data_IF_951714797377
#
_entry.id   IF_951714797377
#
_cell.length_a   1.000
_cell.length_b   1.000
_cell.length_c   1.000
_cell.angle_alpha   90.00
_cell.angle_beta   90.00
_cell.angle_gamma   90.00
#
_symmetry.space_group_name_H-M   'P 1'
#
loop_
_entity.id
_entity.type
_entity.pdbx_description
1 polymer ?
#
# COMPACT_ATOMS: atom_id res chain seq x y z
N UNK A 1 -26.74 -46.59 56.71
CA UNK A 1 -26.29 -46.49 54.93
C UNK A 1 -25.45 -45.09 55.12
N UNK A 2 -23.94 -44.97 55.16
CA UNK A 2 -23.21 -43.88 55.54
C UNK A 2 -23.15 -43.33 53.94
N UNK A 3 -23.35 -41.99 53.64
CA UNK A 3 -23.09 -41.37 52.27
C UNK A 3 -21.46 -40.68 52.66
N UNK A 4 -20.53 -41.40 51.70
CA UNK A 4 -19.06 -40.08 52.09
C UNK A 4 -19.47 -38.82 51.90
N UNK A 5 -18.66 -38.27 52.09
CA UNK A 5 -18.25 -36.66 52.44
C UNK A 5 -17.73 -36.16 51.06
N UNK A 6 -18.21 -35.35 50.75
CA UNK A 6 -17.57 -34.69 48.96
C UNK A 6 -16.38 -33.81 49.19
N UNK A 7 -15.94 -34.59 48.38
CA UNK A 7 -14.00 -33.57 48.81
C UNK A 7 -14.52 -31.87 47.66
N UNK A 8 -13.81 -31.21 48.52
CA UNK A 8 -13.82 -29.87 48.28
C UNK A 8 -12.89 -29.78 46.42
N UNK A 9 -13.61 -29.38 45.61
CA UNK A 9 -12.64 -28.65 44.48
C UNK A 9 -12.21 -27.83 44.71
N UNK A 10 -10.77 -27.30 43.80
CA UNK A 10 -10.06 -25.86 44.21
C UNK A 10 -9.84 -25.49 42.85
N UNK A 11 -11.10 -24.97 42.48
CA UNK A 11 -11.44 -23.91 41.27
C UNK A 11 -12.16 -23.05 41.49
N UNK A 12 -12.23 -22.33 42.47
CA UNK A 12 -12.57 -20.55 42.46
C UNK A 12 -11.37 -20.23 42.14
N UNK A 13 -10.62 -19.81 41.42
CA UNK A 13 -9.64 -18.46 40.97
C UNK A 13 -10.34 -16.73 40.53
N UNK A 14 -10.71 -16.51 42.28
CA UNK A 14 -11.10 -15.27 42.96
C UNK A 14 -10.35 -14.40 41.26
N UNK A 15 -10.85 -13.50 40.82
CA UNK A 15 -10.75 -12.77 39.44
C UNK A 15 -10.44 -11.13 40.15
N UNK A 16 -10.33 -11.43 41.55
CA UNK A 16 -10.20 -9.85 42.25
C UNK A 16 -9.39 -9.63 42.93
N UNK A 17 -8.09 -9.58 42.29
CA UNK A 17 -6.90 -8.78 42.46
C UNK A 17 -6.44 -7.56 41.63
N UNK A 18 -6.09 -6.82 42.49
CA UNK A 18 -6.01 -5.68 40.89
C UNK A 18 -4.31 -5.75 40.56
N UNK A 19 -4.33 -5.58 39.18
CA UNK A 19 -3.38 -5.94 38.39
C UNK A 19 -2.17 -5.07 39.04
N UNK A 20 -0.82 -5.33 39.92
CA UNK A 20 0.22 -4.27 40.14
C UNK A 20 0.33 -3.68 38.91
N UNK A 21 0.59 -2.53 38.92
CA UNK A 21 1.31 -1.97 37.78
C UNK A 21 2.85 -2.49 37.49
N UNK A 22 2.39 -2.60 36.56
CA UNK A 22 3.57 -3.49 35.14
C UNK A 22 4.14 -2.23 34.75
N UNK A 23 5.33 -1.20 35.38
CA UNK A 23 6.14 -0.44 34.90
C UNK A 23 6.51 -0.83 33.56
N UNK A 24 5.96 -0.21 32.84
CA UNK A 24 6.71 -0.50 31.28
C UNK A 24 7.96 -0.61 31.63
N UNK A 25 8.72 -1.94 31.11
CA UNK A 25 9.71 -1.84 30.92
C UNK A 25 10.97 -0.72 30.25
N UNK A 26 11.65 0.22 30.98
CA UNK A 26 12.18 0.74 30.26
C UNK A 26 13.50 0.40 29.55
N UNK A 27 12.81 0.78 28.13
CA UNK A 27 13.49 -0.34 26.91
C UNK A 27 14.76 0.61 27.10
N UNK A 28 15.64 -0.48 27.24
CA UNK A 28 17.05 -0.14 26.86
C UNK A 28 17.51 0.70 25.20
N UNK A 29 17.13 1.29 24.81
CA UNK A 29 17.07 2.06 23.27
C UNK A 29 18.78 2.59 23.23
N UNK A 30 19.26 2.53 22.24
CA UNK A 30 20.41 2.27 21.62
C UNK A 30 20.62 3.72 22.19
N UNK A 31 21.97 4.09 22.86
CA UNK A 31 22.36 5.02 23.54
C UNK A 31 22.53 6.48 22.59
N UNK A 32 22.75 6.66 21.24
CA UNK A 32 22.57 7.38 20.37
C UNK A 32 20.88 7.37 19.65
N UNK A 33 20.07 8.28 19.25
CA UNK A 33 19.49 8.33 18.32
C UNK A 33 19.67 7.84 17.14
N UNK A 34 18.56 6.65 16.14
CA UNK A 34 18.86 6.35 14.37
C UNK A 34 18.61 8.08 13.60
N UNK A 35 19.78 7.71 12.72
CA UNK A 35 20.11 8.89 12.37
C UNK A 35 19.22 8.47 10.74
N UNK A 36 18.13 9.13 10.54
CA UNK A 36 16.98 8.92 9.72
C UNK A 36 17.91 9.98 8.58
N UNK A 37 17.98 9.67 7.17
CA UNK A 37 18.12 10.74 5.86
C UNK A 37 17.03 10.29 4.23
N UNK A 38 16.33 11.78 4.42
CA UNK A 38 15.39 11.84 3.10
C UNK A 38 16.19 11.84 1.93
N UNK A 39 16.43 11.12 0.90
CA UNK A 39 17.07 11.45 -0.37
C UNK A 39 16.04 11.27 -1.66
N UNK A 40 16.69 12.33 -2.50
CA UNK A 40 15.76 12.24 -3.83
C UNK A 40 16.64 12.40 -4.66
N UNK A 41 15.91 10.67 -5.50
CA UNK A 41 17.26 10.02 -6.29
C UNK A 41 16.89 8.88 -6.49
N UNK A 42 17.53 8.19 -7.79
CA UNK A 42 16.85 7.05 -7.52
C UNK A 42 18.21 5.92 -6.48
N UNK A 43 16.96 5.10 -6.68
CA UNK A 43 17.00 3.46 -5.78
C UNK A 43 18.61 2.91 -6.02
N UNK A 44 18.99 2.86 -7.04
CA UNK A 44 20.50 2.44 -7.86
C UNK A 44 21.20 3.01 -6.85
N UNK A 45 21.31 3.72 -6.70
CA UNK A 45 22.38 4.77 -5.73
C UNK A 45 22.20 4.42 -4.23
N UNK A 46 21.22 3.97 -4.11
CA UNK A 46 21.43 3.53 -2.36
C UNK A 46 23.06 3.02 -2.06
N UNK A 47 23.58 3.48 -1.33
CA UNK A 47 24.62 3.16 -0.35
C UNK A 47 24.49 1.73 0.49
N UNK A 48 22.85 1.51 1.00
CA UNK A 48 22.81 0.52 2.33
C UNK A 48 21.94 -0.69 0.93
N UNK A 49 22.02 -1.52 2.10
CA UNK A 49 21.08 -2.53 1.48
C UNK A 49 19.33 -2.06 1.65
N UNK A 50 18.78 -2.22 -0.06
CA UNK A 50 17.04 -1.96 0.20
C UNK A 50 16.68 -2.65 0.17
N UNK A 51 15.51 -2.12 0.86
CA UNK A 51 14.01 -3.28 1.46
C UNK A 51 13.11 -2.29 0.36
N UNK A 52 12.58 -3.43 -0.41
CA UNK A 52 11.03 -2.97 -1.51
C UNK A 52 10.09 -4.52 -1.01
N UNK A 53 9.01 -3.28 -1.16
CA UNK A 53 7.64 -4.13 -0.64
C UNK A 53 6.99 -4.82 -1.82
N UNK A 54 6.47 -6.21 -2.03
CA UNK A 54 6.07 -6.67 -3.09
C UNK A 54 4.28 -7.11 -2.90
N UNK A 55 3.31 -6.69 -3.80
CA UNK A 55 1.82 -7.30 -3.53
C UNK A 55 1.61 -8.64 -4.20
N UNK A 56 1.02 -9.28 -3.65
CA UNK A 56 0.23 -10.99 -4.16
C UNK A 56 -0.18 -10.71 -5.26
N UNK A 57 0.19 -11.14 -6.26
CA UNK A 57 -0.51 -11.12 -7.67
C UNK A 57 0.60 -10.00 -8.44
N UNK A 58 1.35 -9.21 -7.86
CA UNK A 58 2.01 -8.12 -8.86
C UNK A 58 3.00 -8.64 -9.78
N UNK A 59 3.49 -8.09 -10.26
CA UNK A 59 4.43 -8.45 -11.55
C UNK A 59 5.94 -7.25 -10.65
N UNK A 60 7.19 -8.21 -10.73
CA UNK A 60 8.24 -7.48 -10.19
C UNK A 60 8.08 -6.31 -11.09
N UNK A 61 8.48 -4.72 -10.50
CA UNK A 61 8.30 -3.37 -10.85
C UNK A 61 8.87 -2.39 -10.58
N UNK A 62 9.25 -1.40 -11.28
CA UNK A 62 9.91 -0.14 -10.17
C UNK A 62 10.53 0.14 -9.02
N UNK A 63 10.75 -0.43 -8.07
CA UNK A 63 12.00 -0.28 -7.12
C UNK A 63 12.40 -1.83 -7.30
N UNK A 64 11.68 -2.78 -7.31
CA UNK A 64 11.88 -4.07 -7.12
C UNK A 64 12.58 -4.72 -8.65
N UNK A 65 12.47 -3.82 -9.91
CA UNK A 65 13.01 -4.19 -10.67
C UNK A 65 14.86 -3.80 -10.70
N UNK A 66 14.72 -2.65 -9.96
CA UNK A 66 15.81 -1.87 -9.82
C UNK A 66 16.79 -2.79 -9.10
N UNK A 67 16.11 -3.15 -7.78
CA UNK A 67 16.60 -4.30 -7.09
C UNK A 67 17.31 -5.96 -8.06
N UNK A 68 16.04 -6.13 -8.45
CA UNK A 68 16.35 -7.22 -9.35
C UNK A 68 17.77 -7.25 -10.62
N UNK A 69 17.61 -5.86 -11.38
CA UNK A 69 18.72 -5.59 -11.91
C UNK A 69 20.58 -5.57 -11.41
N UNK A 70 20.41 -4.97 -10.24
CA UNK A 70 21.52 -4.87 -9.21
C UNK A 70 22.11 -6.51 -8.59
N UNK A 71 21.32 -7.02 -8.99
CA UNK A 71 21.26 -8.85 -7.99
C UNK A 71 21.33 -9.47 -9.43
N UNK A 72 21.59 -9.15 -10.51
CA UNK A 72 21.58 -9.54 -12.23
C UNK A 72 20.43 -11.07 -12.32
N UNK A 73 19.35 -10.12 -11.88
CA UNK A 73 18.23 -10.86 -12.20
C UNK A 73 17.56 -12.49 -10.94
N UNK A 74 17.78 -12.18 -9.95
CA UNK A 74 17.73 -13.14 -9.34
C UNK A 74 16.52 -13.24 -8.52
N UNK A 75 15.96 -11.79 -8.36
CA UNK A 75 14.44 -11.71 -8.26
C UNK A 75 13.63 -12.67 -8.92
N UNK A 76 13.66 -12.13 -10.40
CA UNK A 76 13.33 -12.48 -11.29
C UNK A 76 13.06 -14.20 -11.58
N UNK A 77 14.10 -14.80 -11.17
CA UNK A 77 14.45 -16.17 -10.85
C UNK A 77 13.23 -16.69 -10.03
N UNK A 78 13.15 -16.30 -8.70
CA UNK A 78 12.76 -16.88 -7.81
C UNK A 78 11.11 -16.40 -8.04
N UNK A 79 10.72 -14.89 -8.75
CA UNK A 79 9.24 -14.90 -8.61
C UNK A 79 8.90 -15.91 -10.62
N UNK A 80 9.94 -16.52 -11.17
CA UNK A 80 9.20 -17.54 -12.18
C UNK A 80 9.36 -19.21 -11.44
N UNK A 81 9.94 -19.20 -10.56
CA UNK A 81 9.58 -20.50 -9.44
C UNK A 81 8.96 -20.66 -8.68
N UNK A 82 7.91 -19.58 -8.58
CA UNK A 82 7.09 -19.48 -7.45
C UNK A 82 7.24 -19.19 -5.95
N UNK A 83 8.49 -19.22 -5.61
CA UNK A 83 9.24 -18.78 -4.08
C UNK A 83 9.20 -17.23 -3.89
N UNK A 84 8.43 -16.47 -4.76
CA UNK A 84 8.61 -14.96 -4.20
C UNK A 84 7.69 -14.37 -3.01
N UNK A 85 8.31 -14.01 -2.43
CA UNK A 85 7.81 -13.55 -1.25
C UNK A 85 6.19 -12.86 -1.20
N UNK A 86 5.05 -12.81 -1.11
CA UNK A 86 3.75 -12.56 -1.56
C UNK A 86 2.92 -12.36 0.01
N UNK A 87 2.44 -12.98 1.08
CA UNK A 87 2.12 -12.91 1.91
C UNK A 87 2.60 -12.15 2.90
N UNK A 88 2.04 -11.49 3.49
CA UNK A 88 2.62 -10.67 5.21
C UNK A 88 3.41 -11.36 5.72
N UNK A 89 4.53 -10.43 5.67
CA UNK A 89 5.41 -11.32 6.72
C UNK A 89 6.22 -12.10 5.87
N UNK A 90 6.20 -12.38 4.69
CA UNK A 90 7.41 -13.31 3.82
C UNK A 90 8.47 -12.86 3.72
N UNK A 91 9.46 -12.84 3.27
CA UNK A 91 10.49 -12.04 3.04
C UNK A 91 11.60 -12.70 2.55
N UNK A 92 12.50 -12.09 1.45
CA UNK A 92 13.31 -13.12 0.88
C UNK A 92 15.01 -12.06 0.86
N UNK A 93 15.92 -12.01 1.18
CA UNK A 93 17.02 -11.26 1.43
C UNK A 93 17.92 -12.00 0.32
N UNK A 94 18.08 -11.09 -0.92
CA UNK A 94 19.43 -11.68 -1.71
C UNK A 94 20.55 -10.36 -2.00
N UNK A 95 21.61 -11.38 -1.63
CA UNK A 95 22.84 -10.28 -2.13
C UNK A 95 24.06 -10.94 -2.98
N UNK A 96 25.10 -10.44 -3.42
CA UNK A 96 26.36 -11.01 -4.08
C UNK A 96 27.54 -10.99 -2.99
N UNK A 97 27.80 -11.89 -2.51
CA UNK A 97 29.32 -12.20 -1.39
C UNK A 97 29.73 -11.24 -1.79
N UNK A 98 30.25 -11.43 -3.57
CA UNK A 98 31.64 -10.78 -3.85
C UNK A 98 31.77 -9.18 -4.42
N UNK A 99 30.32 -8.66 -4.69
CA UNK A 99 30.07 -7.54 -5.31
C UNK A 99 30.23 -6.74 -4.40
N UNK A 100 30.55 -5.41 -4.37
CA UNK A 100 30.53 -4.31 -3.30
C UNK A 100 29.19 -3.71 -3.93
N UNK A 101 28.10 -4.07 -4.41
CA UNK A 101 27.05 -3.38 -4.58
C UNK A 101 26.02 -4.21 -3.23
N UNK A 102 25.30 -3.20 -2.63
CA UNK A 102 24.39 -3.88 -1.43
C UNK A 102 23.26 -4.50 -1.73
N UNK A 103 23.00 -5.15 -1.22
CA UNK A 103 22.16 -6.38 -1.82
C UNK A 103 20.76 -5.81 -1.20
N UNK A 104 19.41 -6.63 -1.08
CA UNK A 104 18.26 -6.18 -0.60
C UNK A 104 17.65 -7.46 -0.03
N UNK A 105 16.05 -7.04 0.58
CA UNK A 105 15.06 -7.51 1.04
C UNK A 105 13.73 -7.07 0.36
N UNK A 106 13.16 -8.64 -0.39
CA UNK A 106 12.00 -8.15 -0.58
C UNK A 106 10.90 -8.37 0.51
N UNK A 107 10.10 -8.11 0.50
CA UNK A 107 8.54 -8.23 1.39
C UNK A 107 7.38 -8.66 1.16
N UNK A 108 6.85 -9.19 1.44
CA UNK A 108 5.40 -9.61 1.38
C UNK A 108 4.49 -9.08 1.48
N UNK A 109 3.60 -8.23 1.05
CA UNK A 109 2.74 -7.27 1.63
C UNK A 109 1.45 -7.75 1.58
N UNK A 110 1.04 -8.81 1.26
CA UNK A 110 -0.21 -9.31 1.02
C UNK A 110 -0.99 -9.16 -0.06
N UNK A 111 -2.42 -9.23 -0.18
CA UNK A 111 -2.95 -8.65 -1.04
C UNK A 111 -3.69 -6.63 -0.94
N UNK A 112 -3.52 -6.33 -1.83
CA UNK A 112 -3.71 -4.72 -1.85
C UNK A 112 -4.80 -4.25 -1.06
N UNK A 113 -5.81 -5.51 -1.30
CA UNK A 113 -7.34 -5.01 -0.12
C UNK A 113 -7.34 -5.28 1.00
N UNK A 114 -6.20 -6.05 1.57
CA UNK A 114 -6.00 -6.17 2.71
C UNK A 114 -4.79 -4.98 3.54
N UNK A 115 -4.67 -4.40 2.71
CA UNK A 115 -2.94 -3.16 2.85
C UNK A 115 -3.72 -2.10 3.77
N UNK A 116 -2.82 -2.03 4.94
CA UNK A 116 -3.19 -1.14 6.01
C UNK A 116 -1.83 -0.73 6.48
N UNK A 117 -2.03 0.40 7.15
CA UNK A 117 -0.52 0.38 8.45
C UNK A 117 -0.18 -0.49 9.18
N UNK A 118 -1.12 -1.55 9.67
CA UNK A 118 -0.64 -2.95 10.37
C UNK A 118 0.43 -3.25 9.53
N UNK A 119 -0.05 -3.56 8.11
CA UNK A 119 0.51 -4.82 7.29
C UNK A 119 1.91 -4.21 6.93
N UNK A 120 1.85 -2.51 6.51
CA UNK A 120 3.09 -2.20 6.02
C UNK A 120 4.11 -2.43 7.80
N UNK A 121 3.81 -2.21 8.86
CA UNK A 121 4.45 -2.62 10.27
C UNK A 121 4.82 -3.78 10.25
N UNK A 122 4.42 -4.95 10.05
CA UNK A 122 4.56 -6.47 9.99
C UNK A 122 5.76 -6.92 9.01
N UNK A 123 5.43 -6.15 7.80
CA UNK A 123 6.13 -6.67 7.03
C UNK A 123 7.24 -5.75 7.09
N UNK A 124 7.81 -4.78 7.50
CA UNK A 124 8.64 -3.70 7.85
C UNK A 124 9.63 -4.38 8.80
N UNK A 125 9.07 -4.85 10.09
CA UNK A 125 9.71 -6.18 10.81
C UNK A 125 10.21 -6.95 10.73
N UNK A 126 9.23 -7.69 9.99
CA UNK A 126 9.99 -8.85 9.32
C UNK A 126 11.36 -8.58 8.28
N UNK A 127 10.98 -7.49 7.34
CA UNK A 127 12.15 -7.03 6.59
C UNK A 127 13.42 -6.69 7.37
N UNK A 128 13.41 -5.55 8.17
CA UNK A 128 14.40 -5.48 8.84
C UNK A 128 15.36 -6.25 9.52
N UNK A 129 14.94 -7.21 9.89
CA UNK A 129 15.40 -8.13 10.91
C UNK A 129 16.44 -9.40 9.97
N UNK A 130 15.43 -9.59 8.81
CA UNK A 130 15.96 -10.62 7.90
C UNK A 130 17.41 -9.73 7.24
N UNK A 131 17.30 -8.44 6.59
CA UNK A 131 18.51 -7.64 6.36
C UNK A 131 19.38 -7.79 7.49
N UNK A 132 19.07 -7.87 9.03
CA UNK A 132 20.09 -7.69 9.33
C UNK A 132 20.78 -8.93 9.95
N UNK A 133 20.14 -10.39 9.41
CA UNK A 133 20.93 -11.37 9.84
C UNK A 133 21.30 -11.82 8.62
N UNK A 134 21.13 -11.27 7.19
CA UNK A 134 21.66 -11.49 6.20
C UNK A 134 22.82 -10.99 5.71
N UNK A 135 22.62 -9.68 5.90
CA UNK A 135 24.16 -8.63 5.95
C UNK A 135 25.20 -9.41 6.94
N UNK A 136 24.49 -9.80 8.41
CA UNK A 136 25.60 -10.17 9.29
C UNK A 136 26.10 -11.90 8.49
N UNK A 137 26.21 -12.68 8.15
CA UNK A 137 26.31 -13.40 6.77
C UNK A 137 27.03 -13.37 5.98
N UNK A 138 26.88 -12.49 5.03
CA UNK A 138 27.42 -12.12 4.16
C UNK A 138 29.08 -11.09 4.62
N UNK A 139 28.49 -10.48 5.67
CA UNK A 139 30.03 -9.98 6.26
C UNK A 139 30.81 -11.09 6.47
N UNK A 140 30.24 -12.58 7.02
CA UNK A 140 31.08 -13.32 7.81
C UNK A 140 32.18 -13.91 6.10
N UNK A 141 30.97 -14.19 5.51
CA UNK A 141 32.08 -14.80 4.21
C UNK A 141 32.61 -13.93 3.21
N UNK A 142 32.29 -11.98 4.26
CA UNK A 142 33.47 -11.46 3.36
C UNK A 142 34.88 -11.40 4.11
N UNK A 143 34.13 -11.65 5.07
CA UNK A 143 35.86 -11.44 5.80
C UNK A 143 36.47 -12.74 6.01
N UNK A 144 36.15 -14.30 5.34
CA UNK A 144 37.07 -15.23 5.23
C UNK A 144 37.69 -14.68 3.56
N UNK A 145 36.62 -14.59 2.52
CA UNK A 145 37.42 -14.44 1.51
C UNK A 145 38.41 -13.17 1.57
N UNK A 146 38.41 -12.17 2.14
CA UNK A 146 39.39 -11.30 2.88
C UNK A 146 40.29 -11.46 3.85
N UNK A 147 40.60 -12.49 3.92
CA UNK A 147 41.28 -13.36 5.04
C UNK A 147 41.80 -14.00 3.95
N UNK A 148 41.70 -14.77 2.76
CA UNK A 148 42.40 -15.35 1.90
C UNK A 148 43.02 -14.76 0.71
N UNK A 149 43.07 -13.34 0.80
CA UNK A 149 43.25 -12.36 -0.20
C UNK A 149 44.28 -11.31 0.52
N UNK A 150 44.21 -11.24 1.19
CA UNK A 150 45.04 -10.63 2.49
C UNK A 150 44.88 -8.71 2.37
N UNK A 151 43.76 -9.11 1.89
CA UNK A 151 42.55 -7.52 1.23
C UNK A 151 42.23 -7.18 3.06
N UNK A 152 42.18 -5.73 3.15
CA UNK A 152 41.51 -4.91 4.04
C UNK A 152 39.83 -5.17 4.46
N UNK A 153 39.37 -5.86 5.02
CA UNK A 153 38.34 -6.01 5.39
C UNK A 153 37.25 -4.58 5.97
N UNK A 154 36.02 -4.82 4.65
CA UNK A 154 35.38 -3.30 4.41
C UNK A 154 34.03 -3.40 5.72
N UNK A 155 34.70 -2.50 6.06
CA UNK A 155 33.66 -2.07 7.68
C UNK A 155 32.17 -2.63 7.42
N UNK A 156 31.67 -3.54 8.30
CA UNK A 156 29.71 -3.25 7.87
C UNK A 156 29.15 -2.14 7.59
N UNK A 157 28.54 -1.89 6.89
CA UNK A 157 27.22 -1.00 6.66
C UNK A 157 26.19 -0.77 7.15
N UNK A 158 26.03 -0.77 8.56
CA UNK A 158 24.93 -0.60 9.68
C UNK A 158 23.78 0.38 9.17
N UNK A 159 23.03 0.31 8.04
CA UNK A 159 22.19 0.73 7.57
C UNK A 159 21.51 0.06 6.07
N UNK A 160 20.21 0.84 6.09
CA UNK A 160 19.67 0.07 5.39
C UNK A 160 18.71 1.06 4.40
N UNK A 161 18.36 1.22 3.17
CA UNK A 161 17.83 2.08 2.43
C UNK A 161 16.53 1.71 2.49
N UNK A 162 15.49 2.09 2.03
CA UNK A 162 13.83 1.78 1.08
C UNK A 162 13.26 2.91 0.54
N UNK A 163 12.65 2.45 0.10
CA UNK A 163 10.79 3.26 -0.65
C UNK A 163 9.63 3.66 0.22
N UNK A 164 9.34 4.62 0.24
CA UNK A 164 7.88 4.12 0.91
C UNK A 164 7.09 3.47 0.31
N UNK A 165 6.98 2.64 0.76
CA UNK A 165 5.77 1.31 1.01
C UNK A 165 4.52 1.55 0.76
N UNK A 166 3.87 1.01 -0.24
CA UNK A 166 2.17 1.09 -0.76
C UNK A 166 1.41 2.58 -1.05
N UNK A 167 2.49 3.77 -1.23
CA UNK A 167 2.25 5.26 -1.58
C UNK A 167 1.72 5.04 -3.35
N UNK A 168 1.77 4.05 -3.85
CA UNK A 168 0.75 3.99 -4.83
C UNK A 168 -0.54 3.60 -4.92
N UNK A 169 -0.53 2.78 -4.00
CA UNK A 169 -2.03 2.59 -3.82
C UNK A 169 -3.14 3.75 -3.32
N UNK A 170 -3.06 4.54 -3.16
CA UNK A 170 -3.61 5.29 -2.05
C UNK A 170 -4.50 5.02 -0.90
N UNK A 171 -4.21 4.20 -0.46
CA UNK A 171 -5.05 2.53 0.41
C UNK A 171 -4.72 3.49 1.96
N UNK A 172 -3.18 4.00 2.19
CA UNK A 172 -2.74 4.46 3.28
C UNK A 172 -2.30 5.60 3.01
N UNK A 173 -2.15 6.92 3.84
CA UNK A 173 -2.20 7.89 3.78
C UNK A 173 -0.24 7.85 4.19
N UNK A 174 0.01 9.11 3.30
CA UNK A 174 1.93 9.03 3.74
C UNK A 174 2.12 9.30 5.19
N UNK A 175 1.45 10.12 6.04
CA UNK A 175 1.56 10.16 7.47
C UNK A 175 1.27 8.78 7.98
N UNK A 176 0.37 8.14 7.78
CA UNK A 176 0.27 6.84 8.51
C UNK A 176 1.35 5.99 8.16
N UNK A 177 1.78 5.80 6.57
CA UNK A 177 2.75 4.79 5.88
C UNK A 177 4.27 5.04 6.60
N UNK A 178 4.34 6.69 7.33
CA UNK A 178 5.90 7.19 7.59
C UNK A 178 5.47 6.69 9.09
N UNK A 179 4.37 6.99 9.55
CA UNK A 179 4.16 6.43 11.23
C UNK A 179 4.41 4.78 11.90
N UNK A 180 3.71 4.17 10.56
CA UNK A 180 3.87 2.56 10.59
C UNK A 180 5.28 1.94 10.32
N UNK A 181 5.85 2.82 9.24
CA UNK A 181 7.13 2.48 8.95
C UNK A 181 8.75 3.15 10.30
N UNK A 182 8.15 3.88 10.98
CA UNK A 182 9.01 4.26 12.26
C UNK A 182 8.77 3.59 13.06
N UNK A 183 7.21 2.94 13.63
CA UNK A 183 7.03 2.16 14.65
C UNK A 183 7.43 1.02 14.13
N UNK A 184 7.69 0.70 13.13
CA UNK A 184 8.62 -1.17 12.90
C UNK A 184 9.94 -0.91 12.75
N UNK A 185 10.42 -0.01 12.99
CA UNK A 185 12.08 0.70 12.99
C UNK A 185 12.32 0.44 14.24
N UNK A 186 11.63 1.01 15.34
CA UNK A 186 11.57 1.20 16.70
C UNK A 186 11.70 -0.67 17.23
N UNK A 187 10.68 -1.07 16.64
CA UNK A 187 10.33 -2.10 17.49
C UNK A 187 11.52 -3.37 16.35
N UNK A 188 11.79 -3.46 15.30
CA UNK A 188 13.06 -4.11 15.05
C UNK A 188 14.48 -3.59 15.43
N UNK A 189 14.71 -2.51 15.59
CA UNK A 189 15.79 -2.22 16.43
C UNK A 189 15.76 -2.71 18.47
N UNK A 190 14.73 -2.39 19.18
CA UNK A 190 14.32 -3.85 20.37
C UNK A 190 14.83 -4.73 20.09
N UNK A 191 14.33 -5.72 18.99
CA UNK A 191 14.47 -6.86 18.82
C UNK A 191 15.91 -7.63 18.74
N UNK A 192 16.78 -6.94 17.49
CA UNK A 192 18.09 -6.73 17.27
C UNK A 192 18.77 -6.67 18.50
N UNK A 193 18.38 -5.82 19.51
CA UNK A 193 19.10 -5.74 20.57
C UNK A 193 19.14 -6.66 21.69
N UNK A 194 17.51 -6.93 21.82
CA UNK A 194 17.74 -8.00 22.33
C UNK A 194 17.87 -9.20 22.01
N UNK A 195 18.29 -9.92 20.88
CA UNK A 195 19.21 -10.79 20.77
C UNK A 195 20.57 -10.91 20.35
N UNK A 196 21.37 -9.61 20.82
CA UNK A 196 22.54 -9.53 20.18
C UNK A 196 23.05 -9.00 19.28
N UNK A 197 22.53 -8.96 18.38
CA UNK A 197 22.60 -8.80 16.79
C UNK A 197 22.84 -6.81 16.72
N UNK A 198 23.30 -6.61 15.92
CA UNK A 198 23.88 -5.37 15.56
C UNK A 198 22.69 -4.27 15.34
N UNK A 199 22.49 -3.82 15.93
CA UNK A 199 21.50 -2.26 15.41
C UNK A 199 21.62 -1.29 14.39
N UNK A 200 20.47 -1.10 13.58
CA UNK A 200 20.44 0.26 13.06
C UNK A 200 21.17 1.43 12.91
N UNK A 201 22.35 1.74 12.66
CA UNK A 201 22.54 3.32 13.04
C UNK A 201 21.94 4.23 12.05
N UNK A 202 21.55 4.10 10.88
CA UNK A 202 21.15 4.95 9.50
C UNK A 202 20.10 3.97 8.61
N UNK A 203 19.14 4.82 8.29
CA UNK A 203 18.09 4.32 7.26
C UNK A 203 17.72 5.53 6.50
N UNK A 204 18.10 5.44 5.31
CA UNK A 204 17.87 6.26 3.80
C UNK A 204 16.43 5.77 3.29
N UNK A 205 15.13 7.32 3.43
CA UNK A 205 14.21 6.86 2.38
C UNK A 205 14.40 7.59 1.40
N UNK A 206 14.29 6.55 -0.08
CA UNK A 206 14.51 7.13 -1.08
C UNK A 206 13.01 7.41 -1.70
N UNK A 207 13.02 8.68 -2.72
CA UNK A 207 11.79 9.09 -3.18
C UNK A 207 12.66 9.33 -4.84
N UNK A 208 11.48 9.57 -5.53
CA UNK A 208 12.60 9.52 -6.81
C UNK A 208 12.47 11.00 -7.22
N UNK A 209 10.77 11.45 -7.06
CA UNK A 209 10.24 12.74 -6.78
C UNK A 209 10.36 13.88 -6.32
N UNK A 210 11.14 14.84 -6.54
CA UNK A 210 11.48 15.95 -5.47
C UNK A 210 10.85 16.81 -4.62
N UNK A 211 9.18 16.68 -5.19
CA UNK A 211 8.05 17.38 -4.09
C UNK A 211 7.57 15.87 -3.08
N UNK A 212 8.08 14.66 -3.73
CA UNK A 212 7.51 13.76 -2.47
C UNK A 212 8.55 13.64 -1.58
N UNK A 213 10.12 13.76 -1.79
CA UNK A 213 11.55 14.01 -0.84
C UNK A 213 11.25 14.84 0.34
N UNK A 214 10.67 16.37 -0.49
CA UNK A 214 10.50 17.23 0.80
C UNK A 214 8.77 17.19 1.71
N UNK A 215 7.95 16.44 1.16
CA UNK A 215 6.59 16.16 2.33
C UNK A 215 7.31 15.06 2.88
N UNK A 216 7.64 14.30 2.80
CA UNK A 216 8.45 13.07 3.35
C UNK A 216 9.67 13.51 4.71
N UNK A 217 10.23 14.49 4.06
CA UNK A 217 11.10 15.54 5.19
C UNK A 217 9.96 15.84 5.74
N UNK A 218 9.36 16.34 5.66
CA UNK A 218 8.66 17.37 6.55
C UNK A 218 7.33 16.61 7.62
N UNK A 219 6.96 15.13 7.22
CA UNK A 219 5.91 14.37 7.68
C UNK A 219 6.84 13.91 8.90
N UNK A 220 8.20 13.42 8.45
CA UNK A 220 9.20 12.56 9.28
C UNK A 220 9.74 13.60 10.35
N UNK A 221 9.29 15.23 10.03
CA UNK A 221 10.14 16.07 10.82
C UNK A 221 9.08 16.13 11.91
N UNK A 222 7.91 16.00 11.92
CA UNK A 222 6.94 16.49 12.47
C UNK A 222 6.63 15.11 13.39
N UNK A 223 6.38 13.84 12.99
CA UNK A 223 6.32 12.78 13.29
C UNK A 223 7.48 12.19 14.40
N UNK A 224 8.77 12.75 14.19
CA UNK A 224 9.86 12.22 15.55
C UNK A 224 9.64 13.36 16.30
N UNK A 225 9.11 14.39 16.40
CA UNK A 225 8.61 15.21 17.36
C UNK A 225 7.69 14.89 17.90
N UNK A 226 7.12 14.29 18.07
CA UNK A 226 5.79 13.18 19.03
C UNK A 226 6.43 12.39 19.96
N UNK A 227 5.41 12.55 21.38
CA UNK A 227 5.79 11.90 22.15
C UNK A 227 6.01 9.96 21.80
N UNK A 228 5.44 9.67 20.92
CA UNK A 228 5.98 8.39 20.59
C UNK A 228 7.52 7.97 19.63
N UNK A 229 7.55 8.99 19.26
CA UNK A 229 8.79 9.09 18.72
C UNK A 229 10.48 9.69 18.98
N UNK A 230 10.03 10.52 20.18
CA UNK A 230 10.97 11.53 20.61
C UNK A 230 12.29 10.65 21.15
N UNK A 231 13.05 11.45 20.64
CA UNK A 231 14.49 10.81 21.09
C UNK A 231 14.91 9.42 20.62
N UNK A 232 13.90 8.61 19.65
CA UNK A 232 14.68 7.17 18.84
C UNK A 232 14.97 7.86 17.51
N UNK A 233 14.76 9.27 17.37
CA UNK A 233 15.08 9.39 15.94
C UNK A 233 15.98 10.63 15.80
N UNK A 234 16.71 10.77 14.90
CA UNK A 234 17.47 11.98 14.49
C UNK A 234 17.48 12.26 12.79
N UNK A 235 16.86 13.15 12.17
CA UNK A 235 16.46 13.30 10.96
C UNK A 235 17.65 14.24 10.40
N UNK A 236 18.44 13.97 9.55
CA UNK A 236 19.63 14.80 9.01
C UNK A 236 18.45 16.57 8.29
N UNK A 237 19.38 17.56 8.83
CA UNK A 237 18.91 19.01 8.43
C UNK A 237 17.94 18.66 6.74
N UNK A 238 18.43 18.44 5.78
CA UNK A 238 18.38 18.82 4.31
C UNK A 238 17.77 17.29 3.45
N UNK A 239 17.05 17.75 2.73
CA UNK A 239 16.48 16.15 1.80
C UNK A 239 18.22 16.11 1.27
N UNK A 240 18.79 14.89 0.99
CA UNK A 240 19.97 14.37 0.36
C UNK A 240 19.86 14.44 -1.41
N UNK A 241 20.22 14.94 -2.04
CA UNK A 241 20.18 14.32 -3.48
C UNK A 241 21.21 13.27 -4.10
N UNK A 242 20.47 13.19 -4.79
CA UNK A 242 21.28 11.99 -5.47
C UNK A 242 20.86 11.73 -6.96
N UNK A 243 21.93 11.24 -7.56
CA UNK A 243 21.60 10.96 -9.23
C UNK A 243 20.39 10.04 -9.78
N UNK A 244 19.95 10.44 -10.76
CA UNK A 244 18.26 9.41 -11.25
C UNK A 244 16.96 10.07 -10.75
N UNK A 245 17.34 11.60 -9.99
CA UNK A 245 16.16 11.60 -9.68
C UNK A 245 15.53 12.20 -11.22
N UNK A 246 13.80 12.48 -10.62
CA UNK A 246 13.00 13.21 -11.44
C UNK A 246 12.88 14.80 -10.55
N UNK A 247 13.01 15.68 -11.01
CA UNK A 247 12.04 16.93 -11.17
C UNK A 247 10.77 17.29 -11.69
N UNK A 248 10.02 16.76 -10.24
CA UNK A 248 8.63 17.43 -10.64
C UNK A 248 7.83 19.02 -9.88
N UNK A 249 7.44 19.44 -10.84
CA UNK A 249 7.16 20.73 -10.53
C UNK A 249 5.60 20.38 -9.57
N UNK A 250 5.57 20.63 -8.63
CA UNK A 250 4.69 19.95 -7.79
C UNK A 250 3.11 20.46 -8.17
N UNK A 251 2.50 19.27 -8.59
CA UNK A 251 1.32 19.33 -8.48
C UNK A 251 0.47 19.13 -7.75
N UNK A 252 -0.40 19.92 -7.03
CA UNK A 252 -1.47 19.77 -5.72
C UNK A 252 -2.28 18.49 -5.81
N UNK A 253 -1.32 17.28 -5.93
CA UNK A 253 -1.89 16.32 -5.91
C UNK A 253 -2.11 16.12 -4.21
N UNK A 254 -3.60 16.47 -4.15
CA UNK A 254 -4.67 16.12 -2.62
C UNK A 254 -4.65 15.28 -2.74
N UNK A 255 -3.83 13.73 -2.50
CA UNK A 255 -4.31 12.53 -2.16
C UNK A 255 -5.12 12.48 -1.54
N UNK A 256 -5.47 13.14 -0.32
CA UNK A 256 -6.25 12.38 0.86
C UNK A 256 -7.70 13.50 -0.21
N UNK A 257 -8.00 14.41 -1.01
CA UNK A 257 -9.03 14.68 -2.01
C UNK A 257 -9.51 13.81 -2.56
N UNK A 258 -8.86 12.28 -2.49
CA UNK A 258 -9.66 11.10 -3.53
C UNK A 258 -9.89 10.34 -2.61
N UNK A 259 -11.19 10.08 -2.53
CA UNK A 259 -11.56 8.26 -1.88
C UNK A 259 -11.80 7.18 -2.84
N UNK A 260 -10.86 6.09 -2.06
CA UNK A 260 -10.74 5.22 -3.20
C UNK A 260 -11.99 3.54 -2.54
N UNK A 261 -12.26 3.51 -3.35
CA UNK A 261 -13.62 2.05 -3.42
C UNK A 261 -13.51 1.43 -4.18
N UNK A 262 -12.91 -0.06 -3.47
CA UNK A 262 -12.25 -1.29 -4.02
C UNK A 262 -14.25 -1.68 -4.47
N UNK A 263 -14.12 -2.17 -5.76
CA UNK A 263 -15.58 -3.10 -6.28
C UNK A 263 -15.11 -4.45 -7.16
N UNK A 264 -15.47 -5.66 -6.37
CA UNK A 264 -15.21 -7.21 -7.01
C UNK A 264 -16.29 -7.91 -6.90
N UNK A 265 -16.09 -8.85 -7.69
CA UNK A 265 -17.87 -9.53 -7.95
C UNK A 265 -17.13 -11.14 -7.15
N UNK A 266 -18.03 -11.37 -6.64
CA UNK A 266 -17.64 -12.09 -4.89
C UNK A 266 -18.69 -13.50 -5.15
N UNK A 267 -18.69 -14.52 -4.89
CA UNK A 267 -19.50 -15.56 -4.81
C UNK A 267 -19.92 -15.58 -3.69
N UNK A 268 -21.25 -15.92 -3.08
CA UNK A 268 -21.89 -15.50 -1.75
C UNK A 268 -22.37 -17.05 -1.33
N UNK A 269 -22.12 -17.61 -0.19
CA UNK A 269 -22.51 -18.77 0.65
C UNK A 269 -23.66 -19.81 -0.14
N UNK A 270 -24.64 -19.05 -0.62
CA UNK A 270 -25.95 -19.77 -1.48
C UNK A 270 -25.76 -19.77 -3.04
N UNK A 271 -24.09 -20.04 -3.78
CA UNK A 271 -23.92 -19.89 -4.62
C UNK A 271 -24.22 -18.56 -5.75
N UNK A 272 -25.38 -17.57 -5.07
CA UNK A 272 -24.85 -16.68 -6.11
C UNK A 272 -24.48 -15.29 -5.96
N UNK A 273 -24.09 -14.88 -6.99
CA UNK A 273 -22.83 -13.52 -7.28
C UNK A 273 -23.54 -12.21 -6.60
N UNK A 274 -22.40 -12.01 -5.84
CA UNK A 274 -22.85 -10.36 -5.78
C UNK A 274 -21.44 -9.00 -5.93
N UNK A 275 -21.50 -8.30 -5.65
CA UNK A 275 -20.67 -7.49 -5.53
C UNK A 275 -20.00 -7.15 -3.99
N UNK A 276 -18.67 -7.34 -3.96
CA UNK A 276 -18.02 -6.76 -2.68
C UNK A 276 -17.76 -5.55 -2.78
N UNK A 277 -17.79 -4.44 -1.72
CA UNK A 277 -17.46 -3.42 -1.56
C UNK A 277 -16.52 -2.81 -0.91
N UNK A 278 -15.10 -2.24 -0.53
CA UNK A 278 -14.21 -1.67 0.43
C UNK A 278 -14.20 -0.37 0.50
N UNK A 279 -14.18 0.28 1.08
CA UNK A 279 -14.14 1.69 1.06
C UNK A 279 -12.40 2.11 1.48
N UNK A 280 -11.30 2.54 0.96
CA UNK A 280 -10.51 2.72 1.44
C UNK A 280 -9.69 3.78 1.88
N UNK A 281 -10.21 4.17 2.95
CA UNK A 281 -9.96 5.53 3.37
C UNK A 281 -8.50 5.79 4.60
N UNK A 282 -7.80 6.88 4.63
CA UNK A 282 -6.77 6.83 5.26
C UNK A 282 -6.86 6.32 7.00
N UNK A 283 -8.23 6.33 7.56
CA UNK A 283 -8.19 5.73 9.19
C UNK A 283 -9.16 4.82 8.96
N UNK A 284 -10.09 4.37 8.34
CA UNK A 284 -11.17 3.39 8.33
C UNK A 284 -11.23 3.02 7.04
N UNK A 285 -11.22 0.96 7.44
CA UNK A 285 -12.06 0.65 6.07
C UNK A 285 -13.53 0.22 6.24
N UNK A 286 -14.24 0.19 5.31
CA UNK A 286 -15.62 -0.25 6.18
C UNK A 286 -16.28 -1.14 4.95
N UNK A 287 -16.42 -2.21 4.77
CA UNK A 287 -16.29 -2.96 4.14
C UNK A 287 -17.95 -3.45 4.02
N UNK A 288 -18.71 -3.28 3.08
CA UNK A 288 -19.96 -3.54 2.52
C UNK A 288 -20.34 -4.84 1.59
N UNK A 289 -21.15 -6.35 1.41
CA UNK A 289 -21.45 -6.69 0.93
C UNK A 289 -22.90 -6.93 0.58
N UNK A 290 -22.29 -6.28 -0.84
CA UNK A 290 -24.12 -6.13 -1.54
C UNK A 290 -24.85 -7.66 -2.18
N UNK A 291 -25.72 -8.23 -2.05
CA UNK A 291 -25.70 -9.41 -2.39
C UNK A 291 -26.75 -9.00 -4.13
N UNK A 292 -26.26 -8.80 -4.89
CA UNK A 292 -26.98 -8.41 -6.20
C UNK A 292 -28.04 -9.34 -6.29
N UNK A 293 -29.28 -9.09 -6.17
CA UNK A 293 -30.46 -9.58 -6.23
C UNK A 293 -30.44 -9.91 -7.77
N UNK A 294 -30.33 -10.79 -8.73
CA UNK A 294 -30.91 -10.63 -9.79
C UNK A 294 -30.30 -10.08 -10.82
N UNK A 295 -28.90 -10.04 -11.51
CA UNK A 295 -27.82 -9.65 -12.14
C UNK A 295 -28.39 -9.17 -13.40
N UNK A 296 -29.69 -9.92 -13.72
CA UNK A 296 -30.03 -9.19 -15.06
C UNK A 296 -30.94 -8.09 -15.18
N UNK A 297 -31.34 -8.12 -13.92
CA UNK A 297 -31.69 -6.48 -13.77
C UNK A 297 -31.27 -5.43 -13.45
N UNK A 298 -29.43 -5.91 -12.86
CA UNK A 298 -28.74 -5.06 -13.16
C UNK A 298 -28.25 -4.58 -14.58
N UNK A 299 -28.05 -5.78 -15.09
CA UNK A 299 -27.70 -5.18 -16.71
C UNK A 299 -29.05 -4.52 -17.58
N UNK A 300 -30.18 -5.24 -17.21
CA UNK A 300 -31.19 -4.57 -18.15
C UNK A 300 -31.49 -2.47 -17.92
N UNK A 301 -31.24 -2.57 -16.07
CA UNK A 301 -30.70 -0.78 -16.00
C UNK A 301 -29.48 -0.43 -16.31
N UNK A 302 -28.38 -0.77 -16.61
CA UNK A 302 -27.39 -0.32 -17.15
C UNK A 302 -27.65 -0.46 -18.66
N UNK A 303 -27.99 -1.83 -19.47
CA UNK A 303 -28.43 -1.19 -20.87
C UNK A 303 -29.18 -0.17 -21.26
N UNK A 304 -30.41 0.21 -20.55
CA UNK A 304 -31.15 0.98 -20.24
C UNK A 304 -30.63 2.63 -20.49
N UNK A 305 -29.30 2.41 -19.58
CA UNK A 305 -28.31 3.76 -19.57
C UNK A 305 -27.94 4.18 -20.41
N UNK A 306 -27.43 2.69 -21.22
CA UNK A 306 -26.36 3.24 -22.09
C UNK A 306 -27.17 3.41 -23.87
N UNK A 307 -28.82 2.99 -23.51
CA UNK A 307 -29.36 2.93 -25.07
C UNK A 307 -30.17 3.91 -25.18
N UNK A 308 -30.86 5.06 -23.57
CA UNK A 308 -31.68 5.98 -23.38
C UNK A 308 -31.47 7.44 -23.96
N UNK A 309 -29.91 7.54 -24.81
CA UNK A 309 -29.60 9.16 -25.28
C UNK A 309 -30.79 9.63 -26.38
N UNK A 310 -32.09 8.92 -26.11
CA UNK A 310 -33.10 9.95 -26.42
C UNK A 310 -34.53 10.82 -25.54
N UNK A 311 -34.31 10.28 -24.14
CA UNK A 311 -35.30 10.51 -22.71
C UNK A 311 -33.90 10.54 -22.14
N UNK A 312 -34.33 11.63 -21.54
CA UNK A 312 -33.14 12.02 -20.00
C UNK A 312 -34.31 11.79 -18.83
N UNK A 313 -35.98 11.35 -18.85
CA UNK A 313 -36.18 10.84 -17.72
C UNK A 313 -35.97 9.20 -17.56
N UNK A 314 -36.10 8.49 -18.92
CA UNK A 314 -35.97 7.39 -18.75
C UNK A 314 -34.28 7.16 -18.63
N UNK A 315 -33.50 7.91 -18.85
CA UNK A 315 -31.69 7.34 -18.40
C UNK A 315 -32.36 7.87 -16.73
N UNK A 316 -32.97 8.65 -16.71
CA UNK A 316 -32.08 9.58 -15.03
C UNK A 316 -33.31 8.23 -13.80
N UNK A 317 -34.42 7.73 -14.35
CA UNK A 317 -34.85 6.68 -13.25
C UNK A 317 -34.12 5.34 -13.39
N UNK A 318 -33.28 4.86 -15.27
CA UNK A 318 -32.61 3.82 -14.65
C UNK A 318 -31.27 4.20 -13.96
N UNK A 319 -31.02 5.62 -14.05
CA UNK A 319 -29.77 5.64 -13.40
C UNK A 319 -29.83 5.44 -11.51
N UNK A 320 -30.66 6.57 -10.87
CA UNK A 320 -31.24 6.05 -10.00
C UNK A 320 -31.62 4.56 -9.54
N UNK A 321 -32.40 3.76 -10.42
CA UNK A 321 -33.08 2.67 -9.85
C UNK A 321 -31.14 1.42 -9.69
N UNK A 322 -30.60 2.04 -10.60
CA UNK A 322 -29.16 1.49 -9.98
C UNK A 322 -28.18 1.49 -9.28
N UNK A 323 -28.49 2.90 -8.93
CA UNK A 323 -27.72 3.28 -7.93
C UNK A 323 -28.23 2.43 -6.71
N UNK A 324 -29.68 2.37 -6.42
CA UNK A 324 -30.39 1.71 -5.33
C UNK A 324 -29.94 0.47 -5.36
N UNK A 325 -29.74 -0.10 -6.16
CA UNK A 325 -29.47 -1.94 -6.41
C UNK A 325 -28.38 -2.17 -5.96
N UNK A 326 -27.24 -1.25 -6.70
CA UNK A 326 -25.82 -1.91 -6.63
C UNK A 326 -25.43 -0.91 -5.29
N UNK A 327 -25.47 0.29 -4.65
CA UNK A 327 -24.64 0.85 -3.46
C UNK A 327 -25.28 0.35 -2.28
N UNK A 328 -24.06 -0.04 -1.49
CA UNK A 328 -24.53 -0.82 -0.51
C UNK A 328 -25.38 0.32 0.81
N UNK A 329 -25.91 0.02 1.83
CA UNK A 329 -26.73 1.11 2.65
C UNK A 329 -25.73 1.79 3.23
N UNK A 330 -24.52 1.28 3.80
CA UNK A 330 -23.87 2.05 4.56
C UNK A 330 -22.72 3.04 3.61
N UNK A 331 -22.24 2.75 2.46
CA UNK A 331 -21.72 3.89 1.30
C UNK A 331 -22.73 4.89 1.24
N UNK A 332 -24.27 4.57 0.89
CA UNK A 332 -25.11 5.31 0.72
C UNK A 332 -25.36 6.39 1.83
N UNK A 333 -25.23 6.37 3.25
CA UNK A 333 -25.30 6.94 4.80
C UNK A 333 -23.72 8.02 4.41
N UNK A 334 -23.20 7.08 3.91
CA UNK A 334 -21.98 7.71 3.81
C UNK A 334 -21.42 8.38 2.95
N UNK A 335 -22.39 9.62 2.58
CA UNK A 335 -22.86 10.76 1.63
C UNK A 335 -20.71 10.71 0.63
N UNK A 336 -20.88 11.23 -0.41
CA UNK A 336 -19.39 11.55 -1.02
C UNK A 336 -19.23 12.61 -1.05
N UNK A 337 -18.32 13.49 -0.06
CA UNK A 337 -18.57 14.39 0.69
C UNK A 337 -17.46 15.59 -0.65
N UNK A 338 -18.00 15.87 -1.96
CA UNK A 338 -17.43 16.26 -3.00
C UNK A 338 -16.30 15.92 -3.29
N UNK A 339 -15.67 14.69 -2.59
CA UNK A 339 -14.49 14.56 -2.88
C UNK A 339 -14.15 13.63 -4.06
N UNK A 340 -13.32 13.59 -4.89
CA UNK A 340 -12.91 12.26 -6.18
C UNK A 340 -13.17 11.06 -5.77
N UNK A 341 -13.37 10.71 -6.62
CA UNK A 341 -13.43 9.28 -6.97
C UNK A 341 -12.31 7.92 -7.33
N UNK A 342 -11.36 7.09 -6.89
CA UNK A 342 -10.86 6.17 -7.00
C UNK A 342 -11.80 4.87 -7.45
N UNK A 343 -12.21 4.28 -8.52
CA UNK A 343 -13.02 3.02 -8.23
C UNK A 343 -12.04 2.17 -9.14
N UNK A 344 -11.53 1.20 -8.10
CA UNK A 344 -10.84 0.28 -8.31
C UNK A 344 -11.57 -1.05 -8.57
N UNK A 345 -11.82 -1.50 -9.71
CA UNK A 345 -12.76 -2.60 -10.34
C UNK A 345 -11.84 -3.92 -10.96
N UNK A 346 -12.94 -5.21 -10.75
CA UNK A 346 -12.56 -6.10 -11.61
C UNK A 346 -13.58 -6.28 -12.93
N UNK A 347 -12.77 -7.01 -13.75
CA UNK A 347 -13.78 -6.78 -15.21
C UNK A 347 -14.94 -7.07 -15.07
N UNK A 348 -15.75 -7.88 -13.89
CA UNK A 348 -17.28 -7.85 -13.94
C UNK A 348 -17.60 -6.38 -13.19
N UNK A 349 -16.77 -5.73 -12.60
CA UNK A 349 -17.69 -4.29 -12.05
C UNK A 349 -17.40 -3.35 -13.22
N UNK A 350 -16.33 -3.50 -13.59
CA UNK A 350 -15.83 -2.58 -14.60
C UNK A 350 -17.05 -2.40 -15.82
N UNK A 351 -17.73 -3.53 -15.83
CA UNK A 351 -18.61 -3.15 -17.08
C UNK A 351 -19.96 -2.53 -16.32
N UNK A 352 -20.12 -1.76 -15.09
CA UNK A 352 -21.23 -1.01 -14.83
C UNK A 352 -20.48 -0.27 -15.04
N UNK A 353 -22.09 1.39 -15.18
CA UNK A 353 -21.72 2.16 -15.28
C UNK A 353 -21.72 3.50 -14.32
N UNK A 354 -21.11 3.41 -13.36
CA UNK A 354 -20.71 3.86 -12.26
C UNK A 354 -20.89 5.60 -12.29
N UNK A 355 -20.07 5.98 -13.11
CA UNK A 355 -20.01 7.68 -13.31
C UNK A 355 -21.39 7.70 -14.13
N UNK A 356 -23.06 7.50 -14.03
CA UNK A 356 -23.64 7.67 -14.64
C UNK A 356 -25.09 7.27 -13.48
N UNK A 357 -24.76 6.85 -12.90
CA UNK A 357 -26.00 6.56 -11.65
C UNK A 357 -26.01 7.48 -10.94
N UNK A 358 -27.60 7.82 -10.32
CA UNK A 358 -27.92 9.18 -9.72
C UNK A 358 -28.01 8.27 -8.00
N UNK A 359 -27.39 9.64 -7.37
CA UNK A 359 -27.29 9.10 -5.78
C UNK A 359 -27.99 10.09 -4.95
N UNK A 360 -28.97 10.71 -5.68
CA UNK A 360 -29.66 12.15 -5.12
C UNK A 360 -30.82 11.15 -4.11
N UNK A 361 -31.35 11.75 -2.87
CA UNK A 361 -32.55 11.12 -2.25
C UNK A 361 -34.08 12.42 -2.50
N UNK A 362 -34.25 11.29 -2.79
CA UNK A 362 -36.33 11.69 -3.21
C UNK A 362 -36.57 13.25 -2.88
N UNK A 363 -35.64 13.78 -2.12
CA UNK A 363 -36.31 15.16 -1.44
C UNK A 363 -35.23 15.91 -1.75
N UNK A 364 -34.29 15.89 -2.79
CA UNK A 364 -33.07 16.86 -2.89
C UNK A 364 -33.85 17.58 -4.19
N UNK A 365 -33.83 18.69 -3.74
CA UNK A 365 -34.68 19.71 -4.96
C UNK A 365 -33.70 19.90 -6.02
N UNK A 366 -33.75 20.08 -7.05
CA UNK A 366 -33.40 20.09 -8.43
C UNK A 366 -32.28 21.24 -8.30
N UNK A 367 -31.34 21.37 -7.17
CA UNK A 367 -30.33 22.77 -6.79
C UNK A 367 -29.11 21.81 -7.57
N UNK A 368 -28.87 22.78 -8.72
CA UNK A 368 -27.73 22.41 -9.65
C UNK A 368 -27.73 21.15 -10.68
N UNK A 369 -28.40 21.69 -11.64
CA UNK A 369 -28.74 20.51 -12.87
C UNK A 369 -28.14 19.37 -12.77
N UNK A 370 -29.17 18.81 -12.79
CA UNK A 370 -29.23 17.29 -13.09
C UNK A 370 -28.35 16.58 -13.56
N UNK A 371 -26.83 16.73 -12.98
CA UNK A 371 -25.43 16.22 -13.21
C UNK A 371 -25.06 14.60 -12.53
N UNK A 372 -24.71 13.78 -13.23
CA UNK A 372 -24.29 12.29 -13.25
C UNK A 372 -22.90 12.89 -11.93
N UNK A 373 -22.79 11.83 -11.26
CA UNK A 373 -21.24 11.91 -10.24
C UNK A 373 -20.20 12.35 -11.33
N UNK A 374 -19.54 11.37 -12.33
CA UNK A 374 -18.64 12.19 -13.01
C UNK A 374 -18.43 13.38 -13.55
N UNK A 375 -19.73 14.26 -13.57
CA UNK A 375 -19.66 15.85 -13.84
C UNK A 375 -19.25 16.18 -12.34
N UNK A 376 -20.00 15.84 -11.19
CA UNK A 376 -19.98 16.52 -10.17
C UNK A 376 -18.58 16.54 -9.20
N UNK A 377 -18.16 15.38 -9.39
CA UNK A 377 -16.92 14.78 -8.95
C UNK A 377 -16.15 14.36 -10.48
N UNK A 378 -14.61 14.43 -10.07
CA UNK A 378 -13.81 13.27 -10.88
C UNK A 378 -14.02 12.03 -10.65
N UNK A 379 -13.87 11.41 -11.35
CA UNK A 379 -14.43 9.67 -11.45
C UNK A 379 -12.70 9.08 -12.08
N UNK A 380 -11.87 8.34 -11.38
CA UNK A 380 -11.00 7.80 -12.02
C UNK A 380 -11.00 6.27 -11.90
N UNK A 381 -11.74 4.94 -12.73
CA UNK A 381 -11.17 3.97 -13.10
C UNK A 381 -10.05 3.09 -12.94
N UNK A 382 -9.79 2.58 -12.21
CA UNK A 382 -8.72 1.84 -12.17
C UNK A 382 -8.59 0.04 -11.95
N UNK A 383 -8.50 -0.44 -13.06
CA UNK A 383 -8.67 -2.19 -13.21
C UNK A 383 -7.82 -3.08 -12.31
N UNK A 384 -8.50 -3.75 -11.33
CA UNK A 384 -7.27 -4.76 -10.42
C UNK A 384 -7.52 -6.05 -12.23
N UNK A 385 -6.19 -5.74 -13.10
CA UNK A 385 -6.05 -7.34 -13.84
C UNK A 385 -5.06 -8.11 -13.05
N UNK A 386 -5.33 -9.77 -12.98
CA UNK A 386 -3.77 -10.56 -12.49
C UNK A 386 -2.72 -10.13 -13.45
N UNK A 387 -2.82 -10.07 -14.82
CA UNK A 387 -1.75 -9.47 -15.80
C UNK A 387 -1.46 -8.54 -16.01
N UNK A 388 -1.27 -7.73 -15.11
CA UNK A 388 -0.82 -6.12 -15.88
C UNK A 388 0.19 -6.26 -16.69
N UNK A 389 0.00 -5.52 -17.50
CA UNK A 389 0.80 -5.30 -18.64
C UNK A 389 2.75 -4.69 -18.21
N UNK A 390 3.31 -5.53 -18.36
CA UNK A 390 4.70 -5.73 -18.40
C UNK A 390 5.84 -4.63 -18.57
N UNK A 391 5.09 -3.97 -19.65
CA UNK A 391 5.80 -2.77 -20.23
C UNK A 391 4.87 -1.23 -19.92
N UNK A 392 5.64 -0.38 -18.73
CA UNK A 392 4.89 1.38 -19.19
C UNK A 392 5.92 1.22 -20.11
N UNK A 393 5.24 1.50 -21.35
CA UNK A 393 5.41 2.38 -22.36
C UNK A 393 6.00 3.64 -21.85
N UNK A 394 7.47 4.45 -21.66
CA UNK A 394 7.73 5.70 -21.65
C UNK A 394 7.32 6.37 -22.75
N UNK A 395 6.14 6.89 -22.48
CA UNK A 395 5.78 8.34 -23.31
C UNK A 395 7.17 8.74 -24.02
N UNK A 396 7.11 9.23 -25.42
CA UNK A 396 8.67 9.33 -26.06
C UNK A 396 8.05 10.49 -24.99
N UNK A 397 8.99 11.50 -25.54
CA UNK A 397 9.22 12.77 -25.16
C UNK A 397 8.04 14.14 -26.27
N UNK A 398 7.49 13.47 -27.15
CA UNK A 398 6.55 13.86 -28.06
C UNK A 398 5.46 13.88 -27.45
N UNK A 399 4.93 15.02 -27.65
CA UNK A 399 3.42 15.22 -26.80
C UNK A 399 1.88 14.56 -27.82
N UNK A 400 2.61 13.73 -28.44
CA UNK A 400 1.22 13.27 -29.24
C UNK A 400 0.85 12.18 -28.47
N UNK A 401 -0.58 12.23 -28.65
CA UNK A 401 -1.72 11.12 -28.07
C UNK A 401 -2.48 10.65 -28.59
N UNK A 402 -2.42 9.27 -28.99
CA UNK A 402 -3.36 8.69 -29.87
C UNK A 402 -4.46 8.22 -29.12
N UNK A 403 -5.68 9.17 -29.40
CA UNK A 403 -7.31 8.49 -28.85
C UNK A 403 -7.45 7.54 -29.56
N UNK A 404 -8.02 6.78 -29.31
CA UNK A 404 -8.92 5.74 -30.06
C UNK A 404 -10.63 5.74 -29.24
N UNK A 405 -11.43 6.10 -30.01
CA UNK A 405 -12.53 6.05 -29.70
C UNK A 405 -13.60 5.36 -30.74
N UNK A 406 -14.30 3.75 -29.72
CA UNK A 406 -15.12 3.33 -30.70
C UNK A 406 -16.45 4.19 -30.86
N UNK A 407 -16.33 5.00 -32.64
CA UNK A 407 -17.49 5.75 -33.11
C UNK A 407 -18.55 4.30 -33.42
N UNK A 408 -19.48 4.14 -32.47
CA UNK A 408 -20.63 3.34 -33.36
C UNK A 408 -21.49 4.48 -33.50
N UNK A 409 -21.76 3.78 -34.85
CA UNK A 409 -22.33 4.49 -35.87
C UNK A 409 -22.02 5.89 -36.63
N UNK A 410 -21.05 6.05 -37.21
CA UNK A 410 -21.42 6.35 -38.98
C UNK A 410 -21.53 7.67 -38.68
N UNK A 411 -21.35 9.12 -38.20
CA UNK A 411 -22.11 10.36 -38.45
C UNK A 411 -20.91 11.44 -37.25
N UNK A 412 -19.55 11.10 -36.81
CA UNK A 412 -18.91 12.04 -36.79
C UNK A 412 -17.92 12.63 -37.63
N UNK A 413 -18.28 13.80 -38.16
CA UNK A 413 -17.41 14.41 -38.57
C UNK A 413 -16.47 15.51 -38.06
N UNK A 414 -15.48 15.49 -37.64
CA UNK A 414 -14.53 16.60 -37.45
C UNK A 414 -14.07 17.45 -38.33
N UNK A 415 -14.75 18.40 -37.92
CA UNK A 415 -14.10 20.17 -38.45
C UNK A 415 -13.10 20.58 -37.88
#
# INVERSE_FOLDING_TARGET
GNLPARRNDPTTQNWSEPMADTKSPATDMPAAPLRLTVVNGDLSYAHYPVIVGHFAGDSISGPEARLDTALDGALSRRYALGIYPASVGSVTYAAQPVDRRPGGVVVGLGNIADFSAGTIRSALIAGLIELALGEGQIARVRDTIGRLDGGANPTPRNGAAMVMIGTRTGVVSMTDTLAAMLGAIVEAQRRLVEQKLRPFTKIQIFAYMEDTAHTIWHTLDRLIATPQFRGAFAIDAEVAYRDGAARRIARDENLDAWRALQIQESRLADGSTGLRFASIGGSARAEGMLVAGNREFVDKFAQTIYNSRESATAWKAAARSLYQLIWPPQLKAARFDNRNLRLILDTAAASLPFELMDDRQDNEAEIDGNRPPAVRYGILRQLVQQDFARRQTVASGERTALVIGDPHDGDWHFG
#
